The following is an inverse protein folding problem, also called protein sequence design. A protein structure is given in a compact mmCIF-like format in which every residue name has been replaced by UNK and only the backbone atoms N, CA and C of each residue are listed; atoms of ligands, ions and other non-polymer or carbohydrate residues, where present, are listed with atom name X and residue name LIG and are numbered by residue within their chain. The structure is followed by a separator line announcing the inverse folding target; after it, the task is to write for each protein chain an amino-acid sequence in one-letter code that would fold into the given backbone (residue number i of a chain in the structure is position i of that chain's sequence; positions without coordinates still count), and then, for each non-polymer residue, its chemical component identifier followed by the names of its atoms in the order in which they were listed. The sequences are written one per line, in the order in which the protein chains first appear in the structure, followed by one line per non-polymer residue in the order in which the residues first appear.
data_IF_899711237262
#
_entry.id   IF_899711237262
#
_cell.length_a   1.000
_cell.length_b   1.000
_cell.length_c   1.000
_cell.angle_alpha   90.00
_cell.angle_beta   90.00
_cell.angle_gamma   90.00
#
_symmetry.space_group_name_H-M   'P 1'
#
loop_
_entity.id
_entity.type
_entity.pdbx_description
1 polymer ?
#
# COMPACT_ATOMS: atom_id res chain seq x y z
N UNK A 1 8.12 1.92 10.60
CA UNK A 1 7.81 0.98 9.86
C UNK A 1 5.83 1.12 10.18
N UNK A 2 5.53 0.69 11.11
CA UNK A 2 3.78 0.93 11.34
C UNK A 2 3.13 2.41 11.15
N UNK A 3 4.02 3.68 12.20
CA UNK A 3 3.72 4.84 11.63
C UNK A 3 3.92 5.29 10.60
N UNK A 4 4.37 5.21 9.49
CA UNK A 4 4.75 5.37 7.78
C UNK A 4 3.80 4.95 7.16
N UNK A 5 3.40 3.34 7.38
CA UNK A 5 1.78 3.16 6.84
C UNK A 5 0.58 3.43 7.33
N UNK A 6 0.46 4.02 8.62
CA UNK A 6 -0.44 4.79 9.33
C UNK A 6 -0.61 5.90 8.24
N UNK A 7 0.58 6.92 7.96
CA UNK A 7 0.35 8.46 7.52
C UNK A 7 0.00 7.74 6.06
N UNK A 8 0.66 6.84 5.40
CA UNK A 8 -0.05 6.36 4.42
C UNK A 8 -1.68 6.41 3.70
N UNK A 9 -1.53 5.65 4.50
CA UNK A 9 -3.19 5.22 4.81
C UNK A 9 -4.26 6.19 4.92
N UNK A 10 -3.77 7.34 6.09
CA UNK A 10 -4.95 8.73 6.39
C UNK A 10 -4.71 9.48 5.22
N UNK A 11 -3.53 9.74 4.64
CA UNK A 11 -3.84 10.78 3.37
C UNK A 11 -4.54 10.01 1.99
N UNK A 12 -3.83 8.81 1.81
CA UNK A 12 -4.56 8.59 0.77
C UNK A 12 -6.47 8.69 1.29
N UNK A 13 -6.59 7.87 1.87
CA UNK A 13 -8.13 8.28 2.43
C UNK A 13 -8.43 9.81 2.12
N UNK A 14 -8.15 10.66 2.96
CA UNK A 14 -7.90 11.82 3.09
C UNK A 14 -8.15 12.63 1.93
N UNK A 15 -7.71 11.69 0.71
CA UNK A 15 -7.12 13.07 -0.57
C UNK A 15 -7.37 12.44 -1.78
N UNK A 16 -7.56 10.73 -1.79
CA UNK A 16 -7.41 10.52 -2.95
C UNK A 16 -8.77 8.49 -2.77
N UNK A 17 -9.60 8.80 -1.67
CA UNK A 17 -10.04 7.42 -1.45
C UNK A 17 -11.13 7.56 -2.88
N UNK A 18 -11.42 8.04 -3.28
CA UNK A 18 -12.58 7.96 -4.41
C UNK A 18 -11.87 7.12 -6.10
N UNK A 19 -10.46 7.30 -5.49
CA UNK A 19 -9.66 6.51 -6.67
C UNK A 19 -8.40 5.27 -6.63
N UNK A 20 -8.46 5.46 -5.14
CA UNK A 20 -7.28 4.97 -4.37
C UNK A 20 -7.96 3.58 -3.31
N UNK A 21 -7.94 2.55 -3.45
CA UNK A 21 -7.85 1.76 -2.31
C UNK A 21 -6.37 1.71 -1.69
N UNK A 22 -6.34 0.61 -0.39
CA UNK A 22 -5.60 0.91 0.01
C UNK A 22 -5.59 -0.72 0.62
N UNK A 23 -4.43 -1.42 0.78
CA UNK A 23 -4.60 -2.73 1.19
C UNK A 23 -3.29 -3.11 2.08
N UNK A 24 -3.07 -3.30 3.16
CA UNK A 24 -1.70 -4.18 3.99
C UNK A 24 -1.85 -5.54 3.51
N UNK A 25 -0.89 -6.38 3.06
CA UNK A 25 -0.46 -7.50 2.96
C UNK A 25 0.49 -7.88 3.78
N UNK A 26 -0.52 -8.87 4.55
CA UNK A 26 1.22 -9.64 5.77
C UNK A 26 1.25 -11.16 5.23
N UNK A 27 2.09 -11.57 5.75
CA UNK A 27 2.28 -13.19 5.93
C UNK A 27 2.32 -13.67 7.47
N UNK A 28 2.81 -12.45 8.29
CA UNK A 28 1.90 -13.24 9.66
C UNK A 28 0.66 -12.15 10.22
N UNK A 29 -0.19 -12.78 10.24
CA UNK A 29 -1.71 -11.54 10.94
C UNK A 29 -1.52 -11.59 12.09
N UNK A 30 -1.45 -10.44 12.72
CA UNK A 30 -1.44 -10.36 14.94
C UNK A 30 -2.76 -9.27 14.39
N UNK A 31 -3.48 -9.79 15.14
CA UNK A 31 -4.64 -8.86 15.06
C UNK A 31 -4.68 -7.82 16.26
N UNK A 32 -3.48 -8.50 17.49
CA UNK A 32 -3.69 -6.80 18.42
C UNK A 32 -2.41 -5.68 18.18
N UNK A 33 -1.74 -6.18 16.94
CA UNK A 33 -0.76 -5.07 15.96
C UNK A 33 -1.54 -4.65 15.14
N UNK A 34 -2.45 -5.71 14.22
CA UNK A 34 -3.20 -4.81 13.25
C UNK A 34 -4.94 -3.97 13.46
N UNK A 35 -5.44 -3.23 13.08
CA UNK A 35 -6.24 -3.13 13.74
C UNK A 35 -6.88 -2.25 12.28
N UNK A 36 -6.60 -3.20 11.34
CA UNK A 36 -7.33 -3.21 9.90
C UNK A 36 -7.98 -4.21 9.26
N UNK A 37 -9.39 -4.61 10.05
CA UNK A 37 -10.22 -5.49 9.77
C UNK A 37 -10.17 -5.80 7.70
N UNK A 38 -10.68 -4.66 7.44
CA UNK A 38 -11.26 -4.62 6.27
C UNK A 38 -10.57 -4.51 5.29
N UNK A 39 -8.87 -4.22 5.43
CA UNK A 39 -8.42 -3.63 4.65
C UNK A 39 -6.92 -4.40 4.30
N UNK A 40 -7.18 -5.62 5.33
CA UNK A 40 -6.17 -6.31 5.22
C UNK A 40 -6.08 -7.52 4.42
N UNK A 41 -4.66 -8.18 4.02
CA UNK A 41 -4.87 -9.58 3.04
C UNK A 41 -4.07 -10.03 4.13
N UNK A 42 -4.15 -11.61 4.42
CA UNK A 42 -3.01 -12.36 5.26
C UNK A 42 -2.89 -13.04 3.88
N UNK A 43 -1.43 -12.62 3.51
CA UNK A 43 -0.67 -13.39 2.34
C UNK A 43 -0.35 -14.78 2.56
N UNK A 44 -1.06 -16.04 3.16
CA UNK A 44 -0.76 -17.10 4.25
C UNK A 44 -0.08 -17.92 3.25
N UNK A 45 -0.04 -18.14 2.13
CA UNK A 45 0.93 -18.68 1.31
C UNK A 45 1.92 -17.88 0.56
N UNK A 46 2.46 -16.61 0.87
CA UNK A 46 3.42 -16.09 0.27
C UNK A 46 3.10 -15.75 -1.25
N UNK A 47 1.94 -15.90 -1.37
CA UNK A 47 1.59 -16.08 -3.27
C UNK A 47 1.96 -14.25 -4.19
N UNK A 48 1.44 -13.65 -2.43
CA UNK A 48 1.45 -12.02 -3.48
C UNK A 48 2.87 -11.51 -3.15
N UNK A 49 3.56 -11.92 -1.91
CA UNK A 49 4.63 -11.27 -1.56
C UNK A 49 5.72 -12.06 -2.80
N UNK A 50 5.57 -13.19 -3.21
CA UNK A 50 6.49 -13.66 -4.65
C UNK A 50 5.95 -12.79 -5.75
N UNK A 51 5.01 -13.23 -6.23
CA UNK A 51 4.51 -12.32 -7.49
C UNK A 51 4.78 -10.84 -7.78
N UNK A 52 5.07 -10.40 -6.63
CA UNK A 52 5.48 -8.85 -6.78
C UNK A 52 6.81 -8.73 -6.45
N UNK A 53 7.80 -9.47 -5.91
CA UNK A 53 8.79 -9.72 -4.93
C UNK A 53 9.56 -8.89 -4.18
N UNK A 54 8.27 -8.79 -3.62
CA UNK A 54 8.56 -8.46 -2.03
C UNK A 54 8.61 -8.90 -0.87
N UNK A 55 10.34 -8.82 -0.70
CA UNK A 55 11.01 -9.35 0.18
C UNK A 55 10.94 -8.73 1.56
N UNK A 56 10.69 -7.96 1.81
CA UNK A 56 10.71 -6.70 2.81
C UNK A 56 9.29 -5.95 2.72
N UNK A 57 9.31 -4.65 3.38
CA UNK A 57 7.94 -3.81 3.13
C UNK A 57 8.66 -2.69 2.24
N UNK A 58 7.51 -3.19 1.42
CA UNK A 58 7.14 -2.00 -0.02
C UNK A 58 6.06 -1.58 0.02
N UNK A 59 5.85 -0.67 -0.63
CA UNK A 59 4.80 -0.01 -1.22
C UNK A 59 4.50 -0.20 -2.74
N UNK A 60 2.82 -0.34 -3.26
CA UNK A 60 3.19 -0.59 -4.92
C UNK A 60 1.82 -0.23 -5.09
N UNK A 61 1.56 0.95 -6.05
CA UNK A 61 0.52 1.44 -6.36
C UNK A 61 0.47 0.49 -7.66
N UNK A 62 -0.89 0.05 -7.77
CA UNK A 62 -1.29 -0.79 -9.20
C UNK A 62 -2.70 -0.23 -9.71
N UNK A 63 -2.34 -0.03 -10.65
CA UNK A 63 -3.03 0.63 -12.06
C UNK A 63 -4.55 0.01 -12.32
N UNK A 64 -5.45 0.58 -12.57
CA UNK A 64 -6.35 -0.07 -13.09
C UNK A 64 -6.36 -1.38 -14.19
N UNK A 65 -5.29 -1.18 -15.09
CA UNK A 65 -4.84 -1.76 -16.43
C UNK A 65 -4.21 -3.18 -15.43
N UNK A 66 -3.85 -3.49 -14.25
CA UNK A 66 -3.32 -3.93 -13.54
C UNK A 66 -1.19 -3.95 -13.39
N UNK A 67 -1.11 -3.19 -14.07
CA UNK A 67 0.13 -2.56 -13.91
C UNK A 67 0.78 -2.24 -12.72
N UNK A 68 2.23 -2.16 -12.18
CA UNK A 68 2.86 -1.14 -11.34
C UNK A 68 2.79 0.15 -12.10
N UNK A 69 2.05 0.82 -11.36
CA UNK A 69 2.30 2.83 -11.73
C UNK A 69 3.58 2.86 -10.99
N UNK A 70 3.96 2.35 -9.75
CA UNK A 70 4.40 2.79 -8.51
C UNK A 70 5.22 1.87 -7.79
N UNK A 71 6.49 2.00 -7.41
CA UNK A 71 6.95 1.28 -6.31
C UNK A 71 7.73 2.01 -5.34
N UNK A 72 7.86 2.05 -4.13
CA UNK A 72 8.95 2.05 -3.51
C UNK A 72 9.43 1.17 -1.89
N UNK A 73 10.41 0.83 -1.91
CA UNK A 73 11.70 0.51 -0.40
C UNK A 73 12.44 1.53 -0.23
N UNK A 74 12.12 2.06 1.00
CA UNK A 74 10.98 1.36 1.92
C UNK A 74 9.84 1.90 1.31
N UNK A 75 8.45 1.96 2.03
CA UNK A 75 7.12 2.21 1.69
C UNK A 75 7.27 4.11 2.39
N UNK A 76 6.85 4.97 1.26
CA UNK A 76 7.59 6.31 1.18
C UNK A 76 6.15 7.22 0.92
N UNK A 77 5.65 8.11 2.17
CA UNK A 77 4.34 9.33 1.33
C UNK A 77 4.78 9.93 0.33
N UNK A 78 5.94 10.55 0.99
CA UNK A 78 6.46 11.93 -0.09
C UNK A 78 6.68 11.38 -1.16
N UNK A 79 6.97 10.32 -1.67
CA UNK A 79 7.55 9.95 -3.38
C UNK A 79 6.42 9.71 -3.93
N UNK A 80 5.00 8.58 -2.78
CA UNK A 80 3.85 8.41 -3.50
C UNK A 80 2.86 9.74 -3.78
N UNK A 81 3.35 10.92 -3.01
CA UNK A 81 2.11 12.17 -3.21
C UNK A 81 3.11 12.56 -4.18
N UNK A 82 4.28 12.39 -4.51
CA UNK A 82 5.08 13.38 -5.22
C UNK A 82 4.85 12.71 -6.80
N UNK A 83 4.23 11.44 -6.59
CA UNK A 83 3.93 10.82 -7.95
C UNK A 83 2.72 10.65 -8.60
N UNK A 84 1.85 11.06 -7.44
CA UNK A 84 0.08 10.94 -7.31
C UNK A 84 0.08 12.68 -7.62
N UNK A 85 0.38 13.49 -7.49
CA UNK A 85 -0.13 14.82 -8.10
C UNK A 85 0.34 14.99 -9.35
N UNK A 86 1.33 14.24 -10.02
CA UNK A 86 1.41 14.22 -11.52
C UNK A 86 0.52 13.49 -12.85
N UNK A 87 -0.61 12.54 -11.58
CA UNK A 87 -1.23 12.24 -12.16
C UNK A 87 -2.65 12.60 -12.16
N UNK A 88 -3.04 13.20 -11.00
CA UNK A 88 -4.24 13.68 -10.70
C UNK A 88 -3.49 15.43 -10.64
N UNK A 89 -3.85 15.76 -11.60
CA UNK A 89 -3.51 17.55 -12.01
C UNK A 89 -5.37 18.07 -10.79
N UNK A 90 -4.87 18.63 -9.97
CA UNK A 90 -5.61 19.64 -9.44
C UNK A 90 -4.70 21.25 -9.31
#
# INVERSE_FOLDING_TARGET
MIVEINTIFQNINAHYSQWINVYLVVTNYDPENYNWPDQLIFDKENRIHERYGAAGEYLYLIRPDHFVGFRSIPPRWDKLESYLKKIFKY
#
